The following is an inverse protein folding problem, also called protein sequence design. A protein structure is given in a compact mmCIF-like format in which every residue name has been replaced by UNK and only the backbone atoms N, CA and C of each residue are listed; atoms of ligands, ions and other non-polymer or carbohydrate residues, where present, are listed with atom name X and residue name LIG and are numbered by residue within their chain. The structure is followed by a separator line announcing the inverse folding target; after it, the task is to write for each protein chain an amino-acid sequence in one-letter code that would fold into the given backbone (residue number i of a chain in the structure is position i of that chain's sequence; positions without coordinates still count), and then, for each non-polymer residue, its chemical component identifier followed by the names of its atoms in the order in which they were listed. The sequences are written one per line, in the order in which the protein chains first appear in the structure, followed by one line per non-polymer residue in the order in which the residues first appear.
data_IF_936583347120
#
_entry.id   IF_936583347120
#
_cell.length_a   1.000
_cell.length_b   1.000
_cell.length_c   1.000
_cell.angle_alpha   90.00
_cell.angle_beta   90.00
_cell.angle_gamma   90.00
#
_symmetry.space_group_name_H-M   'P 1'
#
loop_
_entity.id
_entity.type
_entity.pdbx_description
1 polymer ?
#
# COMPACT_ATOMS: atom_id res chain seq x y z
N UNK A 1 12.71 0.45 -7.24
CA UNK A 1 11.77 1.26 -6.26
C UNK A 1 12.41 0.02 -4.88
N UNK A 2 12.18 0.73 -3.82
CA UNK A 2 12.23 -0.04 -2.74
C UNK A 2 13.86 0.24 -1.91
N UNK A 3 13.86 1.42 -1.04
CA UNK A 3 14.84 1.52 -0.32
C UNK A 3 13.31 1.80 1.32
N UNK A 4 13.95 0.31 1.57
CA UNK A 4 13.56 0.11 3.16
C UNK A 4 14.17 0.16 3.65
N UNK A 5 14.39 0.21 5.33
CA UNK A 5 15.38 0.44 6.50
C UNK A 5 16.18 1.59 6.30
N UNK A 6 16.01 2.62 5.99
CA UNK A 6 16.72 3.56 5.96
C UNK A 6 15.97 4.84 6.68
N UNK A 7 15.14 4.71 8.13
CA UNK A 7 14.53 5.38 9.01
C UNK A 7 13.47 6.25 8.24
N UNK A 8 13.92 7.56 8.31
CA UNK A 8 13.28 8.75 7.69
C UNK A 8 13.58 8.80 6.34
N UNK A 9 14.39 8.11 5.98
CA UNK A 9 14.69 8.67 4.46
C UNK A 9 13.67 7.45 3.56
N UNK A 10 13.06 6.60 3.86
CA UNK A 10 12.50 4.98 2.89
C UNK A 10 11.45 5.75 2.58
N UNK A 11 11.38 5.48 0.69
CA UNK A 11 10.41 5.85 0.04
C UNK A 11 9.64 4.65 -0.42
N UNK A 12 9.68 4.00 0.54
CA UNK A 12 8.85 2.88 0.74
C UNK A 12 7.17 2.98 0.29
N UNK A 13 6.77 2.80 -0.55
CA UNK A 13 4.91 2.80 -0.72
C UNK A 13 4.55 1.34 -1.52
N UNK A 14 2.86 1.15 -1.36
CA UNK A 14 2.58 0.03 -1.57
C UNK A 14 1.83 0.63 -3.14
N UNK A 15 1.71 -0.58 -3.66
CA UNK A 15 1.27 -0.68 -5.31
C UNK A 15 0.50 -2.01 -5.55
N UNK A 16 -0.55 -1.48 -6.08
CA UNK A 16 -1.49 -3.00 -6.26
C UNK A 16 -1.25 -2.86 -7.85
N UNK A 17 -2.09 -4.14 -8.42
CA UNK A 17 -2.13 -4.31 -9.62
C UNK A 17 -2.98 -5.03 -9.72
N UNK A 18 -4.31 -5.37 -10.70
CA UNK A 18 -5.05 -7.06 -10.73
C UNK A 18 -4.64 -7.89 -11.89
N UNK A 19 -5.31 -9.12 -12.33
CA UNK A 19 -5.12 -9.70 -12.76
C UNK A 19 -6.79 -10.72 -12.87
N UNK A 20 -7.39 -11.44 -14.17
CA UNK A 20 -8.25 -12.15 -14.04
C UNK A 20 -7.67 -13.72 -13.84
N UNK A 21 -6.30 -13.99 -14.71
CA UNK A 21 -5.69 -15.22 -13.83
C UNK A 21 -4.56 -14.72 -13.16
N UNK A 22 -4.33 -15.85 -12.62
CA UNK A 22 -3.47 -16.23 -11.00
C UNK A 22 -1.75 -15.96 -11.53
N UNK A 23 -1.97 -16.50 -12.58
CA UNK A 23 -0.59 -16.22 -14.20
C UNK A 23 -0.14 -14.71 -14.76
N UNK A 24 -1.55 -14.00 -13.96
CA UNK A 24 -1.69 -12.56 -14.85
C UNK A 24 -1.97 -12.80 -16.07
N UNK A 25 -1.52 -11.53 -17.18
CA UNK A 25 -0.68 -10.35 -16.81
C UNK A 25 -1.69 -9.20 -15.45
N UNK A 26 -0.65 -8.85 -14.57
CA UNK A 26 -0.95 -7.70 -13.71
C UNK A 26 -1.21 -6.73 -14.07
N UNK A 27 -2.66 -6.07 -14.34
CA UNK A 27 -2.04 -4.75 -14.96
C UNK A 27 -2.47 -3.31 -13.67
N UNK A 28 -1.85 -2.33 -13.37
CA UNK A 28 -2.55 -1.20 -12.87
C UNK A 28 -3.82 -0.33 -13.54
N UNK A 29 -4.16 0.67 -12.54
CA UNK A 29 -5.43 1.02 -12.98
C UNK A 29 -5.14 1.87 -14.68
N UNK A 30 -3.97 2.10 -15.06
CA UNK A 30 -3.83 2.54 -16.61
C UNK A 30 -3.54 1.85 -17.31
N UNK A 31 -3.74 0.16 -16.67
CA UNK A 31 -3.40 -0.86 -18.00
C UNK A 31 -1.98 -0.79 -18.10
N UNK A 32 -0.90 -0.09 -17.55
CA UNK A 32 0.17 -0.76 -17.41
C UNK A 32 0.72 -1.88 -16.55
N UNK A 33 1.56 -2.69 -17.36
CA UNK A 33 1.88 -4.16 -16.93
C UNK A 33 2.68 -4.09 -15.78
N UNK A 34 2.22 -4.72 -14.69
CA UNK A 34 2.94 -4.33 -13.11
C UNK A 34 4.80 -5.32 -13.61
N UNK A 35 5.41 -5.78 -14.63
CA UNK A 35 6.47 -6.31 -15.09
C UNK A 35 7.22 -5.14 -15.94
N UNK A 36 6.41 -3.94 -16.13
CA UNK A 36 6.79 -2.99 -17.03
C UNK A 36 7.06 -1.60 -16.36
N UNK A 37 6.85 -1.72 -14.54
CA UNK A 37 7.03 -0.42 -14.00
C UNK A 37 5.62 0.17 -13.65
N UNK A 38 4.75 -0.89 -13.90
CA UNK A 38 3.06 -0.24 -13.44
C UNK A 38 2.34 -0.72 -12.58
N UNK A 39 1.91 -0.28 -11.69
CA UNK A 39 1.84 -0.31 -10.38
C UNK A 39 0.77 1.06 -9.47
N UNK A 40 -0.86 0.95 -9.16
CA UNK A 40 -1.14 2.03 -8.71
C UNK A 40 -1.26 2.25 -7.29
N UNK A 41 -0.70 3.23 -7.16
CA UNK A 41 0.02 3.28 -5.69
C UNK A 41 -1.34 3.65 -4.72
N UNK A 42 -1.15 3.05 -3.41
CA UNK A 42 -2.35 2.77 -2.62
C UNK A 42 -1.77 3.65 -1.44
N UNK A 43 -0.29 3.69 -1.22
CA UNK A 43 0.03 3.90 0.36
C UNK A 43 1.74 4.70 -0.21
N UNK A 44 1.51 5.79 0.33
CA UNK A 44 3.00 6.56 0.40
C UNK A 44 2.60 6.88 2.15
N UNK A 45 3.77 7.71 2.57
CA UNK A 45 4.28 8.14 3.25
C UNK A 45 3.47 9.25 4.13
N UNK A 46 2.46 9.32 5.22
CA UNK A 46 1.77 9.94 5.58
C UNK A 46 1.62 10.82 7.36
N UNK A 47 1.57 11.94 7.78
CA UNK A 47 1.65 12.23 9.12
C UNK A 47 2.36 11.95 9.23
N UNK A 48 3.14 11.57 10.34
CA UNK A 48 4.35 10.91 11.15
C UNK A 48 4.98 9.45 10.24
N UNK A 49 3.97 8.75 9.56
CA UNK A 49 4.57 7.18 9.40
C UNK A 49 5.44 7.34 8.15
N UNK A 50 6.00 6.80 7.81
CA UNK A 50 7.88 7.09 6.60
C UNK A 50 7.43 5.73 6.27
N UNK A 51 8.09 5.31 5.07
CA UNK A 51 8.38 3.98 4.37
C UNK A 51 7.35 2.83 4.84
N UNK A 52 6.18 3.16 4.56
CA UNK A 52 5.01 2.02 4.86
C UNK A 52 5.21 1.12 3.79
N UNK A 53 4.83 -0.46 4.55
CA UNK A 53 4.91 -1.55 4.06
C UNK A 53 5.11 -2.79 4.20
N UNK A 54 5.87 -3.78 3.21
CA UNK A 54 5.37 -5.51 3.76
C UNK A 54 4.29 -5.67 4.32
N UNK A 55 3.21 -5.36 3.37
CA UNK A 55 1.53 -5.46 3.86
C UNK A 55 0.85 -7.09 3.76
N UNK A 56 -0.04 -6.76 4.75
CA UNK A 56 -0.88 -8.21 4.15
C UNK A 56 -1.89 -7.90 4.30
N UNK A 57 -3.05 -8.55 3.58
CA UNK A 57 -4.45 -8.32 3.17
C UNK A 57 -5.72 -9.23 4.32
N UNK A 58 -6.44 -9.53 4.91
CA UNK A 58 -7.06 -10.44 5.49
C UNK A 58 -8.38 -10.01 5.46
N UNK A 59 -9.37 -10.92 5.53
CA UNK A 59 -10.93 -10.77 5.25
C UNK A 59 -11.57 -11.35 6.67
N UNK A 60 -12.29 -10.39 7.23
CA UNK A 60 -12.84 -10.44 8.67
C UNK A 60 -14.17 -10.22 8.30
N UNK A 61 -15.45 -11.31 7.91
CA UNK A 61 -16.51 -11.17 7.89
C UNK A 61 -17.03 -10.24 6.74
N UNK A 62 -17.19 -8.86 6.07
CA UNK A 62 -17.42 -8.29 4.53
C UNK A 62 -16.01 -7.08 5.09
N UNK A 63 -15.47 -7.13 6.17
CA UNK A 63 -14.44 -6.02 6.28
C UNK A 63 -13.12 -7.20 5.74
N UNK A 64 -12.52 -6.29 4.68
CA UNK A 64 -10.92 -6.39 4.17
C UNK A 64 -10.03 -5.28 5.15
N UNK A 65 -9.13 -6.32 6.21
CA UNK A 65 -8.26 -5.51 6.34
C UNK A 65 -6.88 -5.73 5.28
N UNK A 66 -6.50 -3.92 5.87
CA UNK A 66 -4.87 -3.99 5.32
C UNK A 66 -3.82 -4.04 6.80
N UNK A 67 -2.91 -4.85 6.66
CA UNK A 67 -1.52 -4.75 7.50
C UNK A 67 -0.67 -4.27 6.98
N UNK A 68 0.09 -3.77 7.90
CA UNK A 68 1.69 -3.04 7.32
C UNK A 68 2.97 -2.47 8.84
N UNK A 69 3.78 -1.99 8.33
CA UNK A 69 4.78 -1.70 9.50
C UNK A 69 4.74 -0.24 8.39
N UNK A 70 5.42 0.53 10.01
CA UNK A 70 5.67 1.92 8.99
C UNK A 70 6.42 2.36 10.11
N UNK A 71 7.68 3.39 9.97
CA UNK A 71 8.57 4.54 10.77
C UNK A 71 7.62 5.36 11.42
N UNK A 72 7.80 4.99 12.59
CA UNK A 72 7.11 6.64 13.58
C UNK A 72 8.04 8.34 13.61
N UNK A 73 8.44 8.66 12.76
CA UNK A 73 9.27 9.66 12.65
C UNK A 73 9.40 10.48 14.04
N UNK A 74 7.85 10.48 15.10
CA UNK A 74 8.53 10.91 16.12
C UNK A 74 8.83 10.06 16.93
N UNK A 75 9.42 9.19 17.10
CA UNK A 75 9.79 7.95 17.86
C UNK A 75 10.67 7.59 17.07
N UNK A 76 11.70 8.47 17.00
CA UNK A 76 13.30 7.89 16.33
C UNK A 76 13.19 7.34 14.82
N UNK A 77 11.66 6.88 14.50
CA UNK A 77 12.01 5.89 12.93
C UNK A 77 11.44 4.51 13.35
N UNK A 78 11.42 4.05 14.82
CA UNK A 78 10.86 2.67 15.11
C UNK A 78 9.55 2.31 14.68
N UNK A 79 9.20 1.22 13.97
CA UNK A 79 8.56 0.28 13.08
C UNK A 79 7.61 0.09 13.82
N UNK A 80 6.60 0.35 13.65
CA UNK A 80 5.59 -0.18 13.74
C UNK A 80 3.99 -0.82 13.28
N UNK A 81 3.29 -1.42 13.94
CA UNK A 81 2.27 -2.47 13.28
C UNK A 81 1.26 -0.89 13.05
N UNK A 82 0.86 -1.25 11.67
CA UNK A 82 -0.60 -0.47 11.71
C UNK A 82 -1.34 -1.17 10.90
N UNK A 83 -2.76 -1.03 11.27
CA UNK A 83 -3.65 -1.82 10.65
C UNK A 83 -5.11 -0.92 10.48
N UNK A 84 -5.51 -1.20 9.24
CA UNK A 84 -6.60 0.04 8.71
C UNK A 84 -7.68 -1.05 7.84
N UNK A 85 -8.98 -0.40 7.84
CA UNK A 85 -9.94 -1.01 6.63
C UNK A 85 -9.50 -0.88 5.57
N UNK A 86 -9.38 -1.85 4.79
CA UNK A 86 -9.11 -1.32 3.12
C UNK A 86 -10.78 -0.92 2.31
N UNK A 87 -10.60 -0.36 1.61
CA UNK A 87 -11.82 0.44 0.98
C UNK A 87 -11.67 -0.09 -0.18
N UNK A 88 -12.74 -0.24 -1.50
CA UNK A 88 -12.88 -0.34 -2.41
C UNK A 88 -13.52 1.05 -3.54
N UNK A 89 -13.37 1.16 -4.35
CA UNK A 89 -13.89 2.29 -5.10
C UNK A 89 -14.86 1.43 -6.35
N UNK A 90 -15.75 2.33 -6.96
CA UNK A 90 -16.45 2.06 -7.52
C UNK A 90 -16.16 1.10 -8.88
N UNK A 91 -14.77 1.37 -9.08
CA UNK A 91 -13.82 0.25 -10.07
C UNK A 91 -13.67 -0.50 -9.42
N UNK A 92 -13.58 -0.91 -8.52
CA UNK A 92 -13.27 -2.58 -7.89
C UNK A 92 -11.36 -1.93 -7.49
N UNK A 93 -11.05 -0.92 -7.24
CA UNK A 93 -9.52 -0.88 -6.88
C UNK A 93 -9.73 -0.26 -5.42
N UNK A 94 -8.54 -0.88 -4.66
CA UNK A 94 -8.46 -0.74 -3.36
C UNK A 94 -7.98 0.64 -3.15
N UNK A 95 -8.03 1.21 -1.85
CA UNK A 95 -7.98 2.60 -1.08
C UNK A 95 -7.80 2.43 0.47
N UNK A 96 -6.57 2.91 0.85
CA UNK A 96 -6.38 3.13 2.52
C UNK A 96 -7.58 4.15 2.73
N UNK A 97 -7.99 4.26 4.31
CA UNK A 97 -8.71 5.57 4.33
C UNK A 97 -7.51 6.73 4.69
N UNK A 98 -6.56 6.18 5.19
CA UNK A 98 -5.55 6.89 5.56
C UNK A 98 -5.12 8.13 4.16
N UNK A 99 -5.19 7.36 3.25
CA UNK A 99 -4.82 7.51 1.92
C UNK A 99 -5.61 8.68 1.13
N UNK A 100 -7.30 8.48 1.08
CA UNK A 100 -8.27 8.86 0.63
C UNK A 100 -8.10 10.20 0.46
N UNK A 101 -7.71 11.09 0.90
CA UNK A 101 -7.50 12.65 0.79
C UNK A 101 -6.76 12.70 -0.27
N UNK A 102 -5.77 11.93 -1.03
CA UNK A 102 -4.77 11.68 -1.89
C UNK A 102 -5.53 11.37 -3.03
N UNK A 103 -6.09 10.41 -3.40
CA UNK A 103 -7.32 10.19 -4.47
C UNK A 103 -8.47 10.87 -4.62
#
# INVERSE_FOLDING_TARGET
FDQCCQGASSTYNVRVGRAESITGPYLDREGVPMLEGGGTTILTAYDRWRGPGHNGVYREGDVDWFVYHAYDARQGGVPKLRIESLGWDEEGWPYLPSQKENH
#
